data_IF_018618903158
#
_entry.id   IF_018618903158
#
_cell.length_a   1.000
_cell.length_b   1.000
_cell.length_c   1.000
_cell.angle_alpha   90.00
_cell.angle_beta   90.00
_cell.angle_gamma   90.00
#
_symmetry.space_group_name_H-M   'P 1'
#
loop_
_entity.id
_entity.type
_entity.pdbx_description
1 polymer ?
#
# COMPACT_ATOMS: atom_id res chain seq x y z
N UNK A 1 3.20 3.09 22.44
CA UNK A 1 1.96 3.91 22.33
C UNK A 1 1.57 3.66 21.10
N UNK A 2 1.81 3.66 19.78
CA UNK A 2 1.18 3.78 18.26
C UNK A 2 0.10 2.51 18.47
N UNK A 3 1.47 1.06 18.60
CA UNK A 3 0.53 -0.63 19.30
C UNK A 3 -0.67 0.07 19.83
N UNK A 4 -0.79 0.14 21.13
CA UNK A 4 -1.70 0.67 22.09
C UNK A 4 -2.80 1.45 21.81
N UNK A 5 -2.76 2.78 20.42
CA UNK A 5 -3.86 3.31 19.95
C UNK A 5 -4.12 2.27 19.10
N UNK A 6 -3.97 1.27 17.96
CA UNK A 6 -4.09 -0.01 17.28
C UNK A 6 -5.01 -1.09 18.34
N UNK A 7 -4.41 -1.76 19.63
CA UNK A 7 -4.89 -2.53 20.21
C UNK A 7 -6.03 -3.32 20.18
N UNK A 8 -7.05 -2.12 19.98
CA UNK A 8 -8.70 -2.41 20.82
C UNK A 8 -9.85 -1.30 20.14
N UNK A 9 -9.04 -0.95 18.80
CA UNK A 9 -10.03 -0.20 18.03
C UNK A 9 -11.54 -1.22 17.68
N UNK A 10 -12.77 -0.59 18.09
CA UNK A 10 -13.75 -0.74 17.38
C UNK A 10 -14.54 0.23 16.52
N UNK A 11 -15.70 -0.53 15.61
CA UNK A 11 -16.13 0.30 14.42
C UNK A 11 -17.79 -0.46 14.86
N UNK A 12 -18.62 0.94 13.74
CA UNK A 12 -19.75 0.07 13.40
C UNK A 12 -20.59 0.84 12.20
N UNK A 13 -21.22 0.19 11.64
CA UNK A 13 -21.43 0.44 10.61
C UNK A 13 -23.01 0.90 10.27
N UNK A 14 -23.21 2.17 9.37
CA UNK A 14 -24.34 3.11 9.56
C UNK A 14 -25.38 2.48 8.25
N UNK A 15 -25.89 1.84 8.46
CA UNK A 15 -27.36 1.36 7.25
C UNK A 15 -28.87 1.38 6.99
N UNK A 16 -29.04 2.70 6.12
CA UNK A 16 -30.60 3.20 6.02
C UNK A 16 -30.86 3.88 7.28
N UNK A 17 -29.90 4.88 8.11
CA UNK A 17 -30.01 5.37 8.84
C UNK A 17 -30.07 4.55 10.17
N UNK A 18 -30.36 3.34 10.35
CA UNK A 18 -29.59 2.50 11.65
C UNK A 18 -28.18 2.28 11.84
N UNK A 19 -27.92 1.86 12.60
CA UNK A 19 -26.27 1.76 13.14
C UNK A 19 -25.90 0.36 13.93
N UNK A 20 -25.04 -0.43 13.09
CA UNK A 20 -24.67 -2.12 13.59
C UNK A 20 -24.33 -1.57 15.31
N UNK A 21 -24.53 -2.93 15.82
CA UNK A 21 -23.02 -3.28 17.04
C UNK A 21 -22.11 -2.89 16.47
N UNK A 22 -21.18 -2.52 17.75
CA UNK A 22 -19.70 -2.67 17.88
C UNK A 22 -19.06 -3.94 17.26
N UNK A 23 -18.01 -4.23 16.70
CA UNK A 23 -17.22 -4.77 16.58
C UNK A 23 -15.72 -4.12 16.20
N UNK A 24 -14.83 -5.23 16.46
CA UNK A 24 -13.50 -4.99 16.84
C UNK A 24 -12.74 -5.19 15.21
N UNK A 25 -11.80 -4.26 15.31
CA UNK A 25 -11.34 -3.66 13.88
C UNK A 25 -10.05 -4.67 14.11
N UNK A 26 -9.29 -5.91 13.26
CA UNK A 26 -8.52 -6.79 13.62
C UNK A 26 -7.53 -6.59 12.29
N UNK A 27 -7.68 -5.27 11.94
CA UNK A 27 -6.84 -5.17 10.19
C UNK A 27 -7.26 -3.68 9.85
N UNK A 28 -6.37 -3.02 9.53
CA UNK A 28 -6.52 -2.00 8.71
C UNK A 28 -6.06 -0.27 9.79
N UNK A 29 -5.83 0.86 8.56
CA UNK A 29 -5.74 1.64 10.05
C UNK A 29 -7.29 2.52 9.72
N UNK A 30 -7.53 3.50 11.02
CA UNK A 30 -8.98 4.23 10.90
C UNK A 30 -9.00 5.28 10.13
N UNK A 31 -10.44 4.83 9.57
CA UNK A 31 -10.79 6.11 8.49
C UNK A 31 -10.89 7.69 9.20
N UNK A 32 -10.22 8.45 8.48
CA UNK A 32 -10.58 9.83 9.37
C UNK A 32 -9.40 10.02 10.42
N UNK A 33 -8.56 9.33 10.83
CA UNK A 33 -7.38 9.31 11.68
C UNK A 33 -6.30 9.94 10.74
N UNK A 34 -5.82 11.43 11.39
CA UNK A 34 -4.52 11.85 10.67
C UNK A 34 -3.16 11.18 10.54
N UNK A 35 -3.15 9.82 11.45
CA UNK A 35 -2.06 9.02 11.56
C UNK A 35 -2.21 8.31 10.31
N UNK A 36 -3.59 7.50 10.36
CA UNK A 36 -3.42 6.34 8.85
C UNK A 36 -3.32 6.75 7.36
N UNK A 37 -3.25 7.91 6.97
CA UNK A 37 -2.03 8.05 5.51
C UNK A 37 -0.47 7.69 6.02
N UNK A 38 -0.49 8.25 7.03
CA UNK A 38 1.26 8.09 7.18
C UNK A 38 1.33 6.14 7.61
N UNK A 39 0.45 6.02 8.19
CA UNK A 39 0.82 4.29 8.33
C UNK A 39 0.58 3.55 7.32
N UNK A 40 -0.39 4.12 6.67
CA UNK A 40 -0.55 3.64 4.43
C UNK A 40 0.71 3.70 4.15
N UNK A 41 1.16 4.79 3.90
CA UNK A 41 2.38 5.10 3.12
C UNK A 41 3.80 4.12 3.56
N UNK A 42 3.94 4.10 5.01
CA UNK A 42 4.94 3.26 5.59
C UNK A 42 4.77 1.95 4.80
N UNK A 43 3.58 1.39 5.00
CA UNK A 43 3.35 0.20 4.22
C UNK A 43 3.41 -0.17 3.21
N UNK A 44 2.61 0.83 1.94
CA UNK A 44 3.27 1.05 0.64
C UNK A 44 4.94 1.17 0.22
N UNK A 45 5.47 2.01 1.00
CA UNK A 45 6.55 2.29 0.92
C UNK A 45 7.58 0.56 1.17
N UNK A 46 6.97 -0.37 1.86
CA UNK A 46 7.35 -1.59 1.73
C UNK A 46 7.86 -2.45 0.46
N UNK A 47 6.53 -2.05 0.01
CA UNK A 47 5.83 -2.56 -1.71
C UNK A 47 7.39 -1.85 -2.98
N UNK A 48 7.70 -1.08 -2.71
CA UNK A 48 8.22 0.29 -3.29
C UNK A 48 9.15 -0.17 -3.58
N UNK A 49 10.15 -0.47 -2.04
CA UNK A 49 11.55 -1.25 -1.84
C UNK A 49 11.45 -2.55 -2.04
N UNK A 50 10.63 -3.41 -1.86
CA UNK A 50 10.62 -4.99 -2.58
C UNK A 50 10.42 -4.68 -4.19
N UNK A 51 9.77 -3.85 -4.82
CA UNK A 51 9.71 -3.71 -6.00
C UNK A 51 11.28 -3.62 -6.65
N UNK A 52 12.18 -2.17 -5.89
CA UNK A 52 13.47 -1.89 -6.25
C UNK A 52 14.29 -2.83 -6.30
N UNK A 53 14.19 -3.69 -5.16
CA UNK A 53 15.23 -4.45 -4.68
C UNK A 53 15.07 -6.22 -5.62
N UNK A 54 13.50 -6.56 -6.15
CA UNK A 54 13.72 -7.92 -6.63
C UNK A 54 13.84 -7.45 -8.48
N UNK A 55 13.37 -6.34 -8.47
CA UNK A 55 12.67 -6.38 -10.43
C UNK A 55 14.33 -5.92 -10.85
N UNK A 56 14.81 -6.35 -11.87
CA UNK A 56 16.39 -5.60 -12.41
C UNK A 56 16.77 -4.40 -12.44
N UNK A 57 15.56 -3.77 -13.51
CA UNK A 57 15.89 -2.51 -14.13
C UNK A 57 14.08 -1.30 -13.73
N UNK A 58 14.16 -0.19 -13.76
CA UNK A 58 13.47 0.80 -13.70
C UNK A 58 12.95 1.29 -14.89
N UNK A 59 12.13 1.79 -15.03
CA UNK A 59 12.12 3.30 -16.32
C UNK A 59 12.73 3.86 -16.63
N UNK A 60 13.85 3.99 -17.15
CA UNK A 60 14.27 4.71 -16.87
C UNK A 60 13.98 6.32 -17.80
N UNK A 61 14.22 7.66 -16.88
CA UNK A 61 14.03 9.14 -17.63
C UNK A 61 15.03 9.96 -18.08
N UNK A 62 16.26 10.35 -17.02
CA UNK A 62 17.17 10.61 -17.37
C UNK A 62 18.55 10.41 -16.23
N UNK A 63 19.48 10.69 -16.42
CA UNK A 63 20.79 10.72 -15.67
C UNK A 63 20.57 11.00 -14.20
N UNK A 64 19.65 12.05 -13.98
CA UNK A 64 19.70 12.93 -12.66
C UNK A 64 18.39 12.61 -11.49
N UNK A 65 17.75 11.44 -12.26
CA UNK A 65 16.18 10.75 -11.88
C UNK A 65 16.74 9.55 -11.26
N UNK A 66 16.42 8.99 -10.34
CA UNK A 66 16.32 7.48 -10.21
C UNK A 66 15.85 6.45 -11.12
N UNK A 67 15.99 5.33 -11.59
CA UNK A 67 15.12 4.56 -12.44
C UNK A 67 13.56 4.24 -11.81
N UNK A 68 12.31 4.39 -12.53
CA UNK A 68 11.27 4.48 -11.74
C UNK A 68 10.43 3.08 -11.70
N UNK A 69 9.98 2.72 -10.91
CA UNK A 69 9.60 1.00 -10.73
C UNK A 69 7.86 1.07 -10.79
N UNK A 70 7.52 2.47 -9.86
CA UNK A 70 6.06 2.35 -9.56
C UNK A 70 5.88 3.83 -9.43
N UNK A 71 4.42 4.04 -9.30
CA UNK A 71 3.75 5.45 -9.13
C UNK A 71 2.48 5.14 -8.14
N UNK A 72 3.06 5.61 -7.16
CA UNK A 72 1.70 5.38 -5.62
C UNK A 72 1.41 7.00 -5.60
N UNK A 73 0.00 7.07 -5.31
CA UNK A 73 -0.92 8.06 -5.08
C UNK A 73 -1.60 7.59 -3.84
N UNK A 74 -2.14 7.55 -2.62
CA UNK A 74 -3.03 6.86 -1.92
C UNK A 74 -3.02 5.29 -2.56
N UNK A 75 -4.37 4.91 -2.53
CA UNK A 75 -4.75 4.01 -2.76
C UNK A 75 -4.23 3.54 -3.98
N UNK A 76 -3.83 4.32 -5.56
CA UNK A 76 -3.69 3.82 -6.39
C UNK A 76 -1.80 3.86 -6.29
N UNK A 77 -2.11 2.47 -7.32
CA UNK A 77 -0.63 1.81 -7.62
C UNK A 77 -0.50 2.00 -9.20
N UNK A 78 0.22 2.38 -9.60
CA UNK A 78 0.77 2.21 -11.07
C UNK A 78 2.21 1.68 -11.50
N UNK A 79 1.91 0.29 -11.76
CA UNK A 79 3.33 -0.50 -12.50
C UNK A 79 3.77 -0.14 -13.49
N UNK A 80 5.40 0.49 -13.81
CA UNK A 80 5.59 1.21 -14.96
C UNK A 80 6.97 0.50 -15.63
N UNK A 81 7.02 0.00 -16.98
CA UNK A 81 7.58 -1.06 -17.47
C UNK A 81 8.53 -0.59 -19.03
N UNK A 82 9.48 -0.71 -19.18
CA UNK A 82 9.93 -0.46 -20.72
C UNK A 82 9.62 -1.72 -21.37
N UNK A 83 9.54 -3.08 -20.66
CA UNK A 83 9.26 -4.33 -21.68
C UNK A 83 8.09 -5.14 -20.61
N UNK A 84 7.68 -6.09 -22.00
CA UNK A 84 6.64 -6.98 -21.23
C UNK A 84 6.98 -7.84 -20.28
N UNK A 85 8.36 -8.29 -20.05
CA UNK A 85 8.91 -9.16 -18.97
C UNK A 85 9.13 -8.73 -18.16
N UNK A 86 9.83 -7.76 -17.87
CA UNK A 86 9.67 -6.23 -16.75
C UNK A 86 8.53 -6.12 -15.82
N UNK A 87 7.20 -5.64 -16.97
CA UNK A 87 6.05 -5.62 -16.51
C UNK A 87 5.47 -6.95 -16.01
N UNK A 88 5.42 -8.28 -15.93
CA UNK A 88 5.15 -9.38 -15.76
C UNK A 88 6.17 -9.25 -14.32
N UNK A 89 7.70 -9.48 -14.56
CA UNK A 89 8.04 -9.41 -13.09
C UNK A 89 7.92 -8.63 -11.77
N UNK A 90 7.03 -7.71 -11.89
CA UNK A 90 6.71 -6.58 -11.02
C UNK A 90 5.03 -7.09 -10.78
N UNK A 91 4.63 -7.75 -11.53
CA UNK A 91 3.42 -8.27 -11.12
C UNK A 91 3.32 -9.26 -10.25
N UNK A 92 4.54 -9.79 -10.38
CA UNK A 92 4.85 -11.14 -9.52
C UNK A 92 5.19 -11.30 -8.62
N UNK A 93 6.21 -9.83 -8.19
CA UNK A 93 6.19 -9.24 -6.75
C UNK A 93 5.02 -8.44 -6.23
N UNK A 94 4.12 -7.81 -7.00
CA UNK A 94 3.11 -7.39 -6.30
C UNK A 94 2.18 -8.49 -5.98
N UNK A 95 2.28 -9.71 -6.82
CA UNK A 95 1.30 -10.70 -6.20
C UNK A 95 1.93 -11.59 -4.86
N UNK A 96 2.95 -11.46 -4.87
CA UNK A 96 3.91 -11.89 -3.66
C UNK A 96 3.82 -11.48 -2.12
N UNK A 97 3.37 -9.93 -2.67
CA UNK A 97 3.40 -9.24 -1.54
C UNK A 97 2.09 -8.99 -0.82
N UNK A 98 1.14 -9.16 -1.80
CA UNK A 98 -0.22 -9.02 -1.75
C UNK A 98 -0.66 -10.84 -1.15
N UNK A 99 0.20 -11.70 -0.90
CA UNK A 99 -0.28 -12.80 -0.23
C UNK A 99 0.33 -13.40 0.67
N UNK A 100 1.66 -12.55 1.54
CA UNK A 100 1.88 -12.35 2.75
C UNK A 100 0.70 -11.42 3.80
#
# INVERSE_FOLDING_TARGET
>A
MLQSIYSYVKSKVRCNGDVTGEFLCQSGVKQGCILSPFLFGLFMNELALKLKLECKNGVFVDQSIEDIFSLLFADDLSLVADSIGNLQDRLNVLENYCKQ
#
